data_IF_617939310224
#
_entry.id   IF_617939310224
#
_cell.length_a   1.000
_cell.length_b   1.000
_cell.length_c   1.000
_cell.angle_alpha   90.00
_cell.angle_beta   90.00
_cell.angle_gamma   90.00
#
_symmetry.space_group_name_H-M   'P 1'
#
loop_
_entity.id
_entity.type
_entity.pdbx_description
1 polymer ?
#
# COMPACT_ATOMS: atom_id res chain seq x y z
N UNK A 1 -33.31 16.89 -17.47
CA UNK A 1 -33.22 15.54 -17.73
C UNK A 1 -31.50 15.45 -17.73
N UNK A 2 -30.77 16.60 -16.81
CA UNK A 2 -29.35 16.16 -16.24
C UNK A 2 -28.91 16.12 -15.06
N UNK A 3 -30.16 15.64 -14.11
CA UNK A 3 -29.67 14.98 -12.68
C UNK A 3 -28.76 13.45 -12.48
N UNK A 4 -29.39 12.70 -13.35
CA UNK A 4 -29.23 11.10 -12.93
C UNK A 4 -27.76 10.50 -13.42
N UNK A 5 -26.55 11.29 -13.57
CA UNK A 5 -25.48 11.08 -13.80
C UNK A 5 -24.67 11.09 -13.12
N UNK A 6 -24.31 12.15 -11.81
CA UNK A 6 -23.50 12.27 -11.09
C UNK A 6 -23.45 11.27 -9.85
N UNK A 7 -24.45 10.30 -9.73
CA UNK A 7 -24.65 9.43 -8.33
C UNK A 7 -23.84 8.34 -8.21
N UNK A 8 -23.69 7.31 -9.56
CA UNK A 8 -23.41 6.56 -10.03
C UNK A 8 -21.80 6.15 -9.86
N UNK A 9 -20.91 7.37 -9.52
CA UNK A 9 -19.74 7.39 -9.86
C UNK A 9 -18.59 7.62 -8.30
N UNK A 10 -19.86 7.67 -7.25
CA UNK A 10 -19.89 8.00 -5.55
C UNK A 10 -18.49 6.51 -5.26
N UNK A 11 -19.61 5.53 -4.79
CA UNK A 11 -19.51 4.02 -4.48
C UNK A 11 -18.04 3.61 -5.19
N UNK A 12 -18.09 3.83 -6.46
CA UNK A 12 -16.52 3.47 -6.67
C UNK A 12 -14.90 4.12 -6.53
N UNK A 13 -15.47 5.12 -6.20
CA UNK A 13 -14.60 6.10 -6.16
C UNK A 13 -14.25 6.25 -3.98
N UNK A 14 -14.73 5.71 -3.62
CA UNK A 14 -14.56 5.80 -1.81
C UNK A 14 -14.11 4.26 -1.67
N UNK A 15 -14.84 3.07 -2.56
CA UNK A 15 -14.33 1.86 -2.35
C UNK A 15 -12.67 1.29 -2.92
N UNK A 16 -11.86 2.22 -4.02
CA UNK A 16 -10.79 2.28 -4.67
C UNK A 16 -10.37 3.04 -3.36
N UNK A 17 -10.56 4.10 -2.79
CA UNK A 17 -9.75 4.62 -1.53
C UNK A 17 -9.64 4.02 -0.33
N UNK A 18 -10.93 3.33 -0.12
CA UNK A 18 -10.82 2.32 1.43
C UNK A 18 -9.53 0.92 0.43
N UNK A 19 -9.32 0.11 -0.29
CA UNK A 19 -8.72 -0.18 -1.38
C UNK A 19 -7.34 0.02 -0.60
N UNK A 20 -7.37 1.40 -1.25
CA UNK A 20 -5.66 1.96 -1.33
C UNK A 20 -4.77 2.04 0.10
N UNK A 21 -5.70 2.43 1.06
CA UNK A 21 -5.61 2.90 2.15
C UNK A 21 -5.56 1.67 3.29
N UNK A 22 -6.04 0.37 3.11
CA UNK A 22 -5.92 -1.26 3.44
C UNK A 22 -4.48 -1.37 3.25
N UNK A 23 -3.94 -1.10 1.52
CA UNK A 23 -2.68 -1.76 0.96
C UNK A 23 -1.99 -0.92 0.99
N UNK A 24 -2.00 0.10 1.60
CA UNK A 24 -0.70 1.22 2.69
C UNK A 24 -0.50 0.88 3.81
N UNK A 25 -1.62 0.47 4.25
CA UNK A 25 -1.55 0.26 5.89
C UNK A 25 -0.58 -1.60 6.26
N UNK A 26 -1.32 -2.24 5.22
CA UNK A 26 -0.50 -3.56 4.64
C UNK A 26 1.14 -3.08 4.61
N UNK A 27 1.44 -2.41 3.54
CA UNK A 27 2.98 -2.51 3.23
C UNK A 27 3.83 -1.99 4.58
N UNK A 28 3.07 -0.81 5.28
CA UNK A 28 3.85 -0.37 6.60
C UNK A 28 4.10 -1.12 7.70
N UNK A 29 3.21 -2.05 8.07
CA UNK A 29 2.73 -3.27 8.70
C UNK A 29 3.67 -4.75 8.32
N UNK A 30 3.77 -5.09 7.38
CA UNK A 30 4.55 -5.73 6.69
C UNK A 30 6.17 -5.85 7.01
N UNK A 31 6.34 -4.19 6.32
CA UNK A 31 7.91 -4.02 6.97
C UNK A 31 8.29 -3.43 8.26
N UNK A 32 7.41 -3.43 9.08
CA UNK A 32 7.86 -3.39 10.82
C UNK A 32 7.50 -4.95 11.10
N UNK A 33 6.83 -5.70 10.82
CA UNK A 33 6.67 -6.89 10.88
C UNK A 33 8.23 -7.96 10.29
N UNK A 34 8.79 -7.74 9.09
CA UNK A 34 10.03 -8.14 8.53
C UNK A 34 10.91 -7.65 9.37
N UNK A 35 11.26 -6.57 9.99
CA UNK A 35 12.56 -6.18 10.66
C UNK A 35 12.60 -6.77 11.79
N UNK A 36 11.26 -6.54 12.68
CA UNK A 36 11.17 -7.01 14.24
C UNK A 36 11.58 -8.28 13.76
N UNK A 37 10.84 -9.54 12.69
CA UNK A 37 11.12 -10.77 13.10
C UNK A 37 12.58 -11.48 12.72
N UNK A 38 13.26 -10.33 11.68
CA UNK A 38 14.67 -10.63 10.85
C UNK A 38 15.57 -10.33 12.01
N UNK A 39 15.15 -9.60 12.73
CA UNK A 39 16.14 -8.86 13.93
C UNK A 39 16.30 -9.98 15.18
N UNK A 40 14.97 -10.35 15.35
CA UNK A 40 14.90 -11.77 16.70
C UNK A 40 15.62 -13.00 15.80
N UNK A 41 15.59 -12.99 14.52
CA UNK A 41 15.75 -14.43 14.28
C UNK A 41 17.74 -14.40 14.11
N UNK A 42 18.10 -13.17 13.43
CA UNK A 42 19.47 -12.62 13.94
C UNK A 42 19.88 -12.72 15.31
N UNK A 43 19.11 -12.67 16.26
CA UNK A 43 19.76 -12.63 17.87
C UNK A 43 19.83 -13.61 17.61
N UNK A 44 19.18 -15.09 17.13
CA UNK A 44 19.07 -16.34 17.88
C UNK A 44 18.03 -16.80 17.78
N UNK A 45 16.92 -16.01 17.76
CA UNK A 45 15.32 -16.89 18.13
C UNK A 45 14.92 -17.22 17.25
N UNK A 46 14.43 -18.48 17.39
CA UNK A 46 13.31 -19.23 16.15
C UNK A 46 12.32 -17.68 15.49
N UNK A 47 12.01 -18.54 14.18
CA UNK A 47 11.08 -17.86 13.63
C UNK A 47 9.50 -17.71 14.54
N UNK A 48 9.24 -18.06 15.03
CA UNK A 48 7.96 -18.71 16.30
C UNK A 48 8.14 -17.56 16.72
N UNK A 49 9.68 -17.28 17.87
CA UNK A 49 9.32 -16.45 18.85
C UNK A 49 9.72 -15.03 18.44
N UNK A 50 10.37 -14.73 17.18
CA UNK A 50 10.34 -13.68 16.56
C UNK A 50 9.16 -13.02 16.49
N UNK A 51 7.95 -14.13 15.92
CA UNK A 51 6.70 -13.36 15.10
C UNK A 51 6.06 -13.52 16.62
N UNK A 52 6.11 -13.78 17.43
CA UNK A 52 5.81 -13.42 18.83
C UNK A 52 6.07 -11.89 19.25
N UNK A 53 7.03 -11.61 19.43
CA UNK A 53 7.38 -10.57 19.37
C UNK A 53 7.17 -9.05 19.25
N UNK A 54 6.60 -9.09 17.68
CA UNK A 54 5.93 -8.73 16.55
C UNK A 54 4.51 -8.83 17.42
N UNK A 55 4.19 -9.33 16.90
CA UNK A 55 2.53 -9.86 17.49
C UNK A 55 2.33 -9.75 19.03
N UNK A 56 3.17 -9.23 19.63
CA UNK A 56 3.11 -8.56 21.25
C UNK A 56 3.35 -7.45 21.51
N UNK A 57 4.00 -6.65 20.18
CA UNK A 57 4.29 -5.32 20.37
C UNK A 57 3.23 -4.05 19.71
N UNK A 58 3.06 -4.76 18.64
CA UNK A 58 2.53 -4.17 17.74
C UNK A 58 0.57 -4.70 17.51
N UNK A 59 0.06 -3.73 17.32
CA UNK A 59 -1.75 -4.05 17.91
C UNK A 59 -2.23 -3.68 16.50
N UNK A 60 -1.66 -3.57 14.84
CA UNK A 60 -2.05 -3.42 13.88
C UNK A 60 -3.05 -4.59 13.14
N UNK A 61 -3.47 -4.36 12.18
CA UNK A 61 -4.97 -5.86 11.41
C UNK A 61 -3.92 -6.92 11.33
N UNK A 62 -2.12 -6.52 10.65
CA UNK A 62 -1.22 -7.95 10.39
C UNK A 62 -0.78 -8.32 11.78
N UNK A 63 -0.80 -7.51 12.61
CA UNK A 63 -0.23 -8.73 13.95
C UNK A 63 -0.80 -9.47 14.51
N UNK A 64 -2.15 -8.93 14.43
CA UNK A 64 -3.95 -10.14 14.93
C UNK A 64 -4.13 -11.05 14.09
N UNK A 65 -3.84 -10.98 12.85
CA UNK A 65 -3.91 -11.82 12.06
C UNK A 65 -2.81 -13.01 12.05
N UNK A 66 -1.28 -12.48 12.33
CA UNK A 66 -0.43 -13.32 12.37
C UNK A 66 -0.41 -13.76 13.82
N UNK A 67 -0.83 -13.58 14.61
CA UNK A 67 -1.12 -14.27 16.38
C UNK A 67 -2.51 -15.02 15.90
N UNK A 68 -3.12 -14.43 14.98
CA UNK A 68 -4.46 -15.86 14.92
C UNK A 68 -3.87 -16.89 14.42
N UNK A 69 -3.08 -16.88 13.15
CA UNK A 69 -2.42 -17.88 12.55
C UNK A 69 -1.41 -18.55 13.82
N UNK A 70 -0.60 -18.21 14.10
CA UNK A 70 0.36 -18.65 15.20
C UNK A 70 -0.40 -18.97 16.54
N UNK A 71 -1.65 -18.92 17.06
CA UNK A 71 -2.32 -19.90 17.47
C UNK A 71 -3.33 -20.94 17.04
N UNK A 72 -3.21 -20.98 15.74
CA UNK A 72 -3.84 -21.94 14.83
C UNK A 72 -2.80 -23.21 14.79
N UNK A 73 -1.42 -23.06 14.64
CA UNK A 73 -0.77 -23.86 14.45
C UNK A 73 -0.14 -24.34 15.83
N UNK A 74 -0.30 -23.67 16.62
CA UNK A 74 0.50 -23.85 17.97
C UNK A 74 -0.53 -24.77 18.86
N UNK A 75 -2.15 -24.49 18.79
CA UNK A 75 -3.36 -25.38 18.57
C UNK A 75 -3.27 -27.01 17.90
N UNK A 76 -2.43 -26.83 16.78
CA UNK A 76 -2.20 -28.41 15.89
C UNK A 76 -3.76 -28.05 15.11
N UNK A 77 -4.26 -26.87 15.08
CA UNK A 77 -5.46 -26.74 13.72
C UNK A 77 -4.90 -26.59 12.13
N UNK A 78 -3.88 -26.58 11.94
CA UNK A 78 -3.44 -26.36 10.93
C UNK A 78 -2.19 -26.68 10.86
N UNK A 79 -0.88 -26.71 10.06
CA UNK A 79 0.94 -26.83 9.93
C UNK A 79 0.61 -25.10 9.61
N UNK A 80 2.42 -24.95 10.06
CA UNK A 80 2.78 -23.38 9.95
C UNK A 80 2.87 -23.29 8.35
N UNK A 81 3.10 -24.09 7.30
CA UNK A 81 2.74 -23.72 6.41
C UNK A 81 1.56 -23.62 5.74
N UNK A 82 0.84 -24.08 5.95
CA UNK A 82 -0.45 -23.60 5.81
C UNK A 82 -1.54 -22.16 6.07
N UNK A 83 -1.31 -22.18 7.80
CA UNK A 83 -1.70 -20.78 8.55
C UNK A 83 -1.00 -19.84 7.57
N UNK A 84 0.60 -19.90 7.07
CA UNK A 84 1.22 -18.85 6.87
C UNK A 84 0.66 -18.36 5.17
N UNK A 85 0.47 -19.56 4.94
CA UNK A 85 0.01 -19.34 3.27
C UNK A 85 -1.49 -19.07 3.28
N UNK A 86 -2.39 -19.33 4.02
CA UNK A 86 -3.72 -18.88 4.12
C UNK A 86 -3.77 -17.30 4.33
N UNK A 87 -2.95 -16.93 5.34
CA UNK A 87 -2.68 -15.49 5.91
C UNK A 87 -1.98 -14.84 4.58
N UNK A 88 -1.38 -15.19 4.03
CA UNK A 88 -0.94 -14.46 2.45
C UNK A 88 -2.02 -14.18 1.15
N UNK A 89 -2.93 -15.17 1.65
CA UNK A 89 -3.96 -15.40 0.71
C UNK A 89 -4.77 -14.27 0.94
N UNK A 90 -5.38 -14.20 2.41
CA UNK A 90 -6.21 -13.06 2.90
C UNK A 90 -5.94 -11.94 2.19
N UNK A 91 -4.33 -11.36 1.98
CA UNK A 91 -4.19 -10.05 0.96
C UNK A 91 -3.62 -10.01 0.08
N UNK A 92 -4.57 -9.30 -0.50
CA UNK A 92 -4.50 -9.58 -2.41
C UNK A 92 -3.24 -8.15 -2.47
N UNK A 93 -1.85 -8.98 -2.09
CA UNK A 93 -0.89 -8.14 -2.31
C UNK A 93 0.48 -9.01 -2.52
N UNK A 94 0.66 -9.03 -3.81
CA UNK A 94 1.68 -9.79 -4.54
C UNK A 94 3.86 -10.12 -3.79
N UNK A 95 4.04 -9.02 -3.04
CA UNK A 95 5.11 -9.00 -2.18
C UNK A 95 5.28 -9.43 -1.44
N UNK A 96 3.48 -9.34 -0.72
CA UNK A 96 3.68 -10.14 0.64
C UNK A 96 3.39 -11.61 0.63
N UNK A 97 2.70 -12.05 -0.68
CA UNK A 97 2.75 -13.37 -0.61
C UNK A 97 3.95 -14.26 -1.25
N UNK A 98 4.58 -13.48 -1.91
CA UNK A 98 6.12 -13.73 -2.56
C UNK A 98 7.16 -14.11 -1.16
N UNK A 99 7.23 -12.87 -0.16
CA UNK A 99 7.46 -13.14 0.85
C UNK A 99 7.02 -14.19 2.09
N UNK A 100 5.97 -14.42 2.21
CA UNK A 100 5.37 -15.36 2.49
C UNK A 100 5.61 -16.87 2.09
N UNK A 101 5.83 -16.86 0.90
CA UNK A 101 6.81 -18.20 0.55
C UNK A 101 8.20 -18.29 0.47
N UNK A 102 8.94 -17.31 0.42
CA UNK A 102 10.33 -17.28 0.69
C UNK A 102 10.56 -17.94 1.92
N UNK A 103 9.74 -16.88 2.82
CA UNK A 103 10.05 -17.88 4.77
C UNK A 103 8.93 -19.19 4.49
N UNK A 104 8.38 -19.79 3.81
CA UNK A 104 8.06 -20.90 4.03
C UNK A 104 9.19 -22.19 3.47
N UNK A 105 9.55 -21.47 2.79
CA UNK A 105 11.09 -22.05 2.14
C UNK A 105 11.61 -22.16 2.83
N UNK A 106 12.64 -21.14 3.52
CA UNK A 106 13.24 -21.10 3.86
C UNK A 106 13.10 -21.95 5.12
N UNK A 107 11.90 -22.24 6.05
CA UNK A 107 11.34 -22.89 7.42
C UNK A 107 11.95 -24.45 7.12
N UNK A 108 11.20 -24.72 5.67
CA UNK A 108 11.22 -25.97 5.48
C UNK A 108 12.98 -26.94 4.82
N UNK A 109 13.39 -25.99 4.45
CA UNK A 109 14.90 -26.17 3.68
C UNK A 109 15.67 -26.15 4.67
N UNK A 110 15.99 -25.07 5.88
CA UNK A 110 17.03 -24.94 6.43
C UNK A 110 17.85 -24.02 6.08
N UNK A 111 17.39 -23.32 5.03
CA UNK A 111 18.48 -22.39 4.50
C UNK A 111 18.67 -20.99 5.30
N UNK A 112 19.15 -19.84 4.85
CA UNK A 112 19.50 -18.58 5.83
C UNK A 112 17.89 -18.05 6.01
N UNK A 113 17.42 -18.18 6.92
CA UNK A 113 15.90 -17.58 6.93
C UNK A 113 16.35 -16.20 7.28
N UNK A 114 16.89 -15.75 8.01
CA UNK A 114 18.06 -14.20 8.66
C UNK A 114 18.29 -13.34 6.98
N UNK A 115 18.50 -14.50 5.93
CA UNK A 115 19.15 -13.46 4.43
C UNK A 115 17.75 -12.94 3.79
N UNK A 116 16.82 -13.94 3.63
CA UNK A 116 15.41 -14.63 3.01
C UNK A 116 14.84 -13.20 3.98
N UNK A 117 14.99 -13.01 4.81
CA UNK A 117 13.87 -12.06 5.64
C UNK A 117 14.41 -10.30 5.42
N UNK A 118 15.82 -10.33 5.89
CA UNK A 118 16.47 -8.96 5.21
C UNK A 118 16.38 -8.54 4.18
N UNK A 119 16.60 -9.48 2.84
CA UNK A 119 16.38 -8.98 1.73
C UNK A 119 14.57 -8.92 1.49
N UNK A 120 13.79 -9.52 1.98
CA UNK A 120 12.38 -9.06 2.31
C UNK A 120 12.28 -7.46 2.62
N UNK A 121 12.66 -7.43 4.44
CA UNK A 121 12.55 -5.61 4.52
C UNK A 121 12.60 -5.04 3.59
N UNK A 122 14.17 -5.13 3.02
CA UNK A 122 14.69 -3.72 2.41
C UNK A 122 13.75 -3.82 1.01
N UNK A 123 12.97 -4.92 0.19
CA UNK A 123 12.62 -4.94 -0.74
C UNK A 123 11.07 -4.14 -0.19
N UNK A 124 10.29 -4.23 0.94
CA UNK A 124 9.56 -3.96 1.50
C UNK A 124 9.46 -2.26 1.98
N UNK A 125 10.99 -1.84 2.14
CA UNK A 125 11.46 -0.75 2.30
C UNK A 125 11.41 0.29 0.93
N UNK A 126 12.11 -0.48 -0.05
CA UNK A 126 12.08 0.21 -1.60
C UNK A 126 10.71 0.02 -2.18
N UNK A 127 10.19 -0.35 -2.17
CA UNK A 127 8.49 -0.72 -2.35
C UNK A 127 7.50 0.98 -1.99
N UNK A 128 7.89 0.83 -0.43
CA UNK A 128 7.41 1.91 -0.08
C UNK A 128 7.65 3.60 0.09
N UNK A 129 9.08 3.26 -0.52
CA UNK A 129 9.81 4.54 -0.71
C UNK A 129 9.50 4.65 -1.95
N UNK A 130 9.39 4.11 -3.16
CA UNK A 130 8.76 4.56 -4.81
C UNK A 130 7.44 4.78 -4.52
N UNK A 131 6.83 4.58 -3.49
CA UNK A 131 5.56 5.19 -3.70
C UNK A 131 4.99 6.53 -2.62
N UNK A 132 6.34 6.48 -1.88
CA UNK A 132 6.47 8.08 -1.44
C UNK A 132 6.77 9.14 -2.66
N UNK A 133 7.70 9.05 -3.06
CA UNK A 133 8.01 9.62 -4.59
C UNK A 133 7.26 9.81 -5.39
N UNK A 134 6.84 8.43 -6.24
CA UNK A 134 5.59 8.53 -7.02
C UNK A 134 4.32 9.62 -6.47
N UNK A 135 3.91 9.99 -5.25
CA UNK A 135 3.18 10.93 -4.41
C UNK A 135 3.77 12.47 -4.56
N UNK A 136 4.93 12.33 -4.34
CA UNK A 136 5.56 13.47 -4.49
C UNK A 136 5.93 14.35 -5.97
N UNK A 137 6.26 13.45 -6.62
CA UNK A 137 6.42 13.37 -8.12
C UNK A 137 5.11 14.01 -9.03
N UNK A 138 3.70 13.56 -8.57
CA UNK A 138 2.39 13.78 -9.09
C UNK A 138 1.83 15.17 -8.53
N UNK A 139 2.46 15.79 -7.29
CA UNK A 139 2.00 16.66 -6.95
C UNK A 139 2.22 18.20 -7.79
N UNK A 140 3.29 18.86 -8.37
CA UNK A 140 3.47 19.93 -9.57
C UNK A 140 2.18 19.16 -10.40
N UNK A 141 1.88 18.39 -11.63
CA UNK A 141 0.93 18.12 -12.19
C UNK A 141 -0.26 18.49 -11.82
N UNK A 142 -0.76 18.23 -10.37
CA UNK A 142 -1.84 18.49 -10.29
C UNK A 142 -1.98 20.26 -10.18
N UNK A 143 -0.91 20.87 -9.69
CA UNK A 143 -1.15 22.66 -9.37
C UNK A 143 -1.00 23.28 -10.97
N UNK A 144 -0.60 22.29 -11.75
CA UNK A 144 -0.50 22.70 -13.23
C UNK A 144 -2.06 23.16 -14.11
N UNK A 145 -2.96 22.12 -13.81
CA UNK A 145 -3.87 21.91 -14.49
C UNK A 145 -4.82 23.10 -13.80
N UNK A 146 -5.26 23.40 -13.16
CA UNK A 146 -6.16 24.67 -12.45
C UNK A 146 -5.36 26.15 -13.07
N UNK A 147 -4.18 26.00 -12.76
CA UNK A 147 -3.91 27.90 -13.49
C UNK A 147 -3.76 27.74 -14.99
N UNK A 148 -3.60 26.39 -15.97
CA UNK A 148 -3.84 26.48 -16.93
C UNK A 148 -5.11 26.74 -17.73
N UNK A 149 -6.07 26.00 -16.99
CA UNK A 149 -7.44 26.13 -17.03
C UNK A 149 -7.99 27.43 -17.12
N UNK A 150 -7.52 28.41 -16.29
CA UNK A 150 -7.94 29.75 -15.54
C UNK A 150 -7.53 31.06 -16.23
N UNK A 151 -5.99 30.90 -16.77
CA UNK A 151 -5.13 31.55 -17.29
C UNK A 151 -5.83 31.80 -19.01
N UNK A 152 -5.61 30.53 -19.74
CA UNK A 152 -6.20 30.75 -20.81
C UNK A 152 -7.76 31.61 -21.30
N UNK A 153 -9.64 31.23 -20.70
CA UNK A 153 -10.09 31.98 -21.12
C UNK A 153 -10.27 33.38 -20.15
N UNK A 154 -9.31 33.33 -19.16
CA UNK A 154 -9.06 35.03 -18.78
C UNK A 154 -7.96 35.82 -19.80
N UNK A 155 -7.40 35.11 -20.42
CA UNK A 155 -6.72 36.04 -21.91
C UNK A 155 -7.11 36.13 -23.04
N UNK A 156 -8.43 35.09 -23.09
CA UNK A 156 -8.82 34.86 -24.96
C UNK A 156 -10.02 35.99 -24.34
N UNK A 157 -10.66 36.35 -22.93
CA UNK A 157 -11.51 37.07 -22.85
C UNK A 157 -10.62 38.60 -22.94
N UNK A 158 -9.84 38.66 -22.42
CA UNK A 158 -8.75 40.09 -22.51
C UNK A 158 -8.22 40.31 -23.97
N UNK A 159 -7.75 39.60 -24.59
CA UNK A 159 -7.69 39.90 -25.80
C UNK A 159 -8.97 40.04 -26.99
N UNK A 160 -10.02 39.22 -26.76
CA UNK A 160 -11.09 39.28 -27.42
C UNK A 160 -12.37 40.40 -27.11
N UNK A 161 -11.99 40.52 -26.08
CA UNK A 161 -13.14 42.00 -25.20
C UNK A 161 -12.86 43.00 -26.09
N UNK A 162 -11.82 43.77 -26.15
CA UNK A 162 -12.23 45.22 -26.84
C UNK A 162 -12.64 44.69 -28.26
N UNK A 163 -12.11 44.03 -29.24
CA UNK A 163 -12.66 43.03 -30.14
C UNK A 163 -13.95 43.16 -30.15
N UNK A 164 -14.14 42.76 -29.39
CA UNK A 164 -15.71 42.53 -29.71
C UNK A 164 -16.68 43.68 -29.74
N UNK A 165 -15.92 45.01 -28.26
CA UNK A 165 -16.67 46.01 -28.14
C UNK A 165 -16.48 47.22 -29.03
N UNK A 166 -15.93 47.27 -30.23
CA UNK A 166 -15.78 47.88 -31.74
C UNK A 166 -16.29 46.94 -32.17
N UNK A 167 -16.30 45.85 -32.58
CA UNK A 167 -17.36 45.43 -33.67
C UNK A 167 -18.99 45.85 -33.43
N UNK A 168 -19.29 46.10 -31.87
CA UNK A 168 -20.73 46.04 -31.16
C UNK A 168 -20.74 47.40 -31.76
N UNK A 169 -20.05 48.75 -31.49
CA UNK A 169 -20.31 50.18 -32.04
C UNK A 169 -20.29 50.66 -33.18
N UNK A 170 -19.58 49.79 -34.11
CA UNK A 170 -19.43 50.11 -35.36
C UNK A 170 -20.52 49.56 -35.98
N UNK A 171 -21.71 49.18 -35.73
CA UNK A 171 -22.31 48.48 -36.48
C UNK A 171 -24.00 49.38 -36.04
#
# INVERSE_FOLDING_TARGET
VVGGIAGATAPGRALRGARRLRAQALERSMSEMLEVVALGVRSGLSFDRSLQLYTGHFDDGLARECAAAQRSWEAGLATRQDALRDLAQGYDNPLFSRTVSAIIRSLRFGTSLGEVLEQSAEQARAARKAQVEERVAKAPVKMMIPTGTLILPAMLLLVLGPVLLELMEGM
#
